data_IF_669834489229
#
_entry.id   IF_669834489229
#
_cell.length_a   1.000
_cell.length_b   1.000
_cell.length_c   1.000
_cell.angle_alpha   90.00
_cell.angle_beta   90.00
_cell.angle_gamma   90.00
#
_symmetry.space_group_name_H-M   'P 1'
#
loop_
_entity.id
_entity.type
_entity.pdbx_description
1 polymer ?
#
# COMPACT_ATOMS: atom_id res chain seq x y z
N UNK A 1 -31.30 23.25 1.53
CA UNK A 1 -30.71 23.07 0.96
C UNK A 1 -29.25 22.57 1.52
N UNK A 2 -29.65 20.98 0.52
CA UNK A 2 -29.21 19.95 1.16
C UNK A 2 -27.75 19.79 0.51
N UNK A 3 -26.73 20.25 1.65
CA UNK A 3 -25.20 20.24 1.16
C UNK A 3 -24.92 18.62 1.19
N UNK A 4 -25.01 17.92 -0.09
CA UNK A 4 -24.47 16.77 -0.91
C UNK A 4 -22.99 16.69 -0.01
N UNK A 5 -22.96 15.72 0.66
CA UNK A 5 -21.93 15.53 1.77
C UNK A 5 -20.59 14.97 0.46
N UNK A 6 -19.83 15.68 0.37
CA UNK A 6 -18.46 15.06 -0.63
C UNK A 6 -17.32 14.85 -0.31
N UNK A 7 -17.67 14.57 1.37
CA UNK A 7 -16.64 13.90 2.24
C UNK A 7 -16.20 12.04 1.74
N UNK A 8 -16.84 11.52 1.22
CA UNK A 8 -16.67 10.32 0.84
C UNK A 8 -15.28 10.22 -0.08
N UNK A 9 -15.65 11.00 -1.38
CA UNK A 9 -15.35 10.82 -2.55
C UNK A 9 -13.41 11.59 -2.22
N UNK A 10 -13.72 12.83 -1.79
CA UNK A 10 -11.85 13.55 -1.21
C UNK A 10 -11.56 12.60 -0.46
N UNK A 11 -11.55 11.10 0.36
CA UNK A 11 -10.81 10.54 1.13
C UNK A 11 -10.50 9.66 0.31
N UNK A 12 -11.34 8.67 -0.56
CA UNK A 12 -10.79 8.00 -1.96
C UNK A 12 -9.52 8.42 -2.96
N UNK A 13 -9.81 9.49 -3.43
CA UNK A 13 -8.93 10.47 -4.12
C UNK A 13 -7.39 10.60 -3.25
N UNK A 14 -7.64 10.80 -1.96
CA UNK A 14 -6.69 10.89 -0.75
C UNK A 14 -5.66 9.41 -0.91
N UNK A 15 -6.90 8.95 -0.61
CA UNK A 15 -5.55 7.55 -0.77
C UNK A 15 -5.14 6.87 -2.09
N UNK A 16 -5.38 7.36 -2.82
CA UNK A 16 -5.08 6.80 -4.07
C UNK A 16 -3.74 7.54 -4.61
N UNK A 17 -3.91 9.37 -4.05
CA UNK A 17 -3.01 9.80 -4.32
C UNK A 17 -1.86 9.40 -3.35
N UNK A 18 -1.95 9.57 -2.33
CA UNK A 18 -1.03 8.93 -0.97
C UNK A 18 -0.25 7.67 -1.71
N UNK A 19 -1.24 6.51 -1.36
CA UNK A 19 -0.67 5.53 -1.86
C UNK A 19 0.31 5.58 -3.07
N UNK A 20 -0.24 6.07 -3.75
CA UNK A 20 0.98 6.74 -5.31
C UNK A 20 1.98 7.05 -5.17
N UNK A 21 1.64 8.29 -3.97
CA UNK A 21 2.97 8.98 -3.44
C UNK A 21 4.18 8.22 -2.97
N UNK A 22 3.45 7.71 -1.95
CA UNK A 22 4.17 6.42 -1.27
C UNK A 22 5.11 5.12 -2.31
N UNK A 23 4.70 5.09 -3.21
CA UNK A 23 4.79 4.08 -4.14
C UNK A 23 6.36 4.87 -5.14
N UNK A 24 5.72 5.88 -4.95
CA UNK A 24 6.84 6.71 -6.17
C UNK A 24 7.74 7.22 -5.22
N UNK A 25 8.14 7.62 -4.43
CA UNK A 25 8.29 7.38 -3.17
C UNK A 25 10.24 6.68 -2.89
N UNK A 26 9.73 5.65 -3.22
CA UNK A 26 10.33 4.29 -3.14
C UNK A 26 11.51 3.86 -4.67
N UNK A 27 12.58 3.47 -4.27
CA UNK A 27 13.40 3.29 -6.26
C UNK A 27 12.37 3.27 -7.36
N UNK A 28 12.63 3.89 -8.36
CA UNK A 28 13.48 4.65 -8.77
C UNK A 28 13.83 5.84 -8.34
N UNK A 29 12.68 6.45 -7.76
CA UNK A 29 13.26 8.15 -7.24
C UNK A 29 13.64 8.45 -6.01
N UNK A 30 13.27 7.53 -5.45
CA UNK A 30 13.82 7.44 -3.66
C UNK A 30 14.55 8.50 -3.23
N UNK A 31 13.07 8.99 -2.79
CA UNK A 31 12.73 10.53 -2.44
C UNK A 31 11.98 10.31 -0.64
N UNK A 32 12.83 9.78 0.18
CA UNK A 32 12.21 9.27 1.65
C UNK A 32 11.01 10.51 1.93
N UNK A 33 11.58 11.65 2.05
CA UNK A 33 10.34 12.81 2.42
C UNK A 33 9.05 12.67 2.08
N UNK A 34 8.79 12.25 0.78
CA UNK A 34 7.62 11.87 0.46
C UNK A 34 6.75 11.39 1.37
N UNK A 35 7.17 10.04 1.59
CA UNK A 35 6.76 8.66 2.61
C UNK A 35 5.98 9.57 3.71
N UNK A 36 6.43 10.54 3.81
CA UNK A 36 5.78 11.97 5.52
C UNK A 36 4.45 12.01 5.10
N UNK A 37 4.63 12.78 3.88
CA UNK A 37 3.36 13.51 2.71
C UNK A 37 2.74 12.38 2.82
N UNK A 38 2.95 11.37 2.01
CA UNK A 38 2.04 9.96 2.26
C UNK A 38 1.11 9.25 3.22
N UNK A 39 2.09 9.31 4.11
CA UNK A 39 1.42 8.66 5.18
C UNK A 39 0.94 9.74 6.46
N UNK A 40 1.04 10.77 6.33
CA UNK A 40 -0.45 11.78 7.47
C UNK A 40 -1.24 11.26 6.84
N UNK A 41 -1.98 11.46 5.76
CA UNK A 41 -3.36 11.00 5.35
C UNK A 41 -3.85 10.04 5.77
N UNK A 42 -3.12 8.82 5.80
CA UNK A 42 -3.27 7.50 6.08
C UNK A 42 -4.02 7.00 7.70
N UNK A 43 -3.50 8.05 8.89
CA UNK A 43 -4.06 8.10 9.88
C UNK A 43 -5.40 8.58 10.01
N UNK A 44 -5.78 9.49 8.89
CA UNK A 44 -7.47 9.63 8.91
C UNK A 44 -8.13 8.54 8.63
N UNK A 45 -7.52 8.05 7.09
CA UNK A 45 -8.79 7.11 6.16
C UNK A 45 -9.83 6.06 7.16
N UNK A 46 -10.25 5.75 6.78
CA UNK A 46 -11.09 4.50 6.63
C UNK A 46 -10.38 3.05 6.09
N UNK A 47 -10.85 1.70 6.93
CA UNK A 47 -10.02 1.00 6.65
C UNK A 47 -9.50 0.27 5.38
N UNK A 48 -10.89 0.29 4.58
CA UNK A 48 -11.13 0.26 3.26
C UNK A 48 -10.23 1.28 2.02
N UNK A 49 -10.64 2.77 3.02
CA UNK A 49 -9.26 3.75 1.77
C UNK A 49 -7.70 3.09 2.18
N UNK A 50 -7.65 2.80 3.95
CA UNK A 50 -6.05 2.60 4.06
C UNK A 50 -5.81 1.13 3.14
N UNK A 51 -6.44 0.55 3.08
CA UNK A 51 -6.22 -0.69 2.21
C UNK A 51 -5.91 -0.34 0.64
N UNK A 52 -6.82 0.42 0.09
CA UNK A 52 -6.34 1.29 -1.13
C UNK A 52 -4.86 1.86 -1.21
N UNK A 53 -5.10 2.97 -0.28
CA UNK A 53 -4.04 3.36 -0.52
C UNK A 53 -2.38 2.52 -0.10
N UNK A 54 -2.58 1.30 0.66
CA UNK A 54 -1.72 0.35 0.73
C UNK A 54 -1.51 -0.77 -0.84
N UNK A 55 -2.52 -0.87 -1.53
CA UNK A 55 -2.26 -1.14 -2.76
C UNK A 55 -1.58 -0.34 -3.68
N UNK A 56 -2.13 1.18 -3.60
CA UNK A 56 -1.51 1.83 -4.62
C UNK A 56 -0.22 1.85 -4.35
N UNK A 57 0.34 1.86 -3.19
CA UNK A 57 1.59 2.09 -2.48
C UNK A 57 2.48 1.17 -3.16
N UNK A 58 1.91 -0.37 -3.38
CA UNK A 58 2.75 -1.28 -3.30
C UNK A 58 2.60 -1.61 -5.42
N UNK A 59 1.68 -1.47 -5.89
CA UNK A 59 1.52 -1.55 -7.70
C UNK A 59 2.09 -0.18 -8.57
N UNK A 60 2.43 0.96 -7.59
CA UNK A 60 3.27 1.27 -8.18
C UNK A 60 4.70 1.56 -7.96
N UNK A 61 5.42 1.14 -6.35
CA UNK A 61 6.75 0.75 -6.00
C UNK A 61 7.15 -0.59 -6.88
N UNK A 62 6.01 -1.95 -7.18
CA UNK A 62 6.80 -2.73 -7.58
C UNK A 62 6.16 -3.28 -9.00
N UNK A 63 6.07 -2.04 -10.18
CA UNK A 63 5.42 -1.58 -11.08
C UNK A 63 6.86 -2.96 -11.84
N UNK A 64 7.73 -2.83 -11.58
CA UNK A 64 9.26 -3.61 -12.16
C UNK A 64 9.10 -4.98 -12.52
N UNK A 65 7.78 -5.59 -11.60
CA UNK A 65 7.32 -6.98 -11.23
C UNK A 65 6.83 -7.53 -12.92
N UNK A 66 6.25 -6.23 -13.13
CA UNK A 66 5.59 -6.51 -14.85
C UNK A 66 7.00 -6.22 -16.15
N UNK A 67 7.94 -5.79 -15.86
CA UNK A 67 9.59 -5.88 -16.43
C UNK A 67 10.18 -7.34 -16.55
N UNK A 68 9.78 -7.97 -15.24
CA UNK A 68 9.89 -9.39 -15.40
C UNK A 68 9.32 -10.34 -17.10
N UNK A 69 8.33 -9.57 -17.31
CA UNK A 69 8.29 -10.33 -18.82
C UNK A 69 9.30 -9.41 -20.15
N UNK A 70 9.91 -11.07 -21.23
CA UNK A 70 9.42 -12.48 -20.59
C UNK A 70 9.71 -12.74 -19.94
N UNK A 71 9.63 -13.88 -19.65
CA UNK A 71 9.67 -15.13 -18.56
C UNK A 71 10.20 -16.46 -19.13
N UNK A 72 10.98 -16.20 -20.36
CA UNK A 72 11.24 -17.33 -21.07
C UNK A 72 12.69 -17.86 -20.38
N UNK A 73 13.65 -17.37 -19.96
CA UNK A 73 14.28 -17.67 -19.06
C UNK A 73 14.13 -18.69 -17.74
N UNK A 74 12.85 -18.79 -17.31
CA UNK A 74 12.52 -19.32 -16.57
C UNK A 74 11.89 -20.83 -17.51
N UNK A 75 11.98 -20.74 -18.92
CA UNK A 75 10.81 -21.97 -19.42
C UNK A 75 9.45 -21.76 -19.31
N UNK A 76 8.82 -20.20 -19.41
CA UNK A 76 7.60 -19.95 -19.47
C UNK A 76 7.36 -19.72 -20.64
N UNK A 77 6.00 -19.98 -21.33
CA UNK A 77 5.74 -19.92 -22.78
C UNK A 77 5.23 -18.59 -23.10
N UNK A 78 5.29 -17.54 -23.95
CA UNK A 78 5.53 -15.89 -24.32
C UNK A 78 4.19 -15.50 -24.16
N UNK A 79 2.90 -16.03 -24.30
CA UNK A 79 1.69 -16.14 -24.01
C UNK A 79 1.00 -16.05 -22.56
N UNK A 80 1.67 -16.50 -21.36
CA UNK A 80 1.48 -17.03 -20.20
C UNK A 80 2.06 -16.16 -19.47
N UNK A 81 3.52 -15.68 -19.70
CA UNK A 81 4.46 -15.13 -19.36
C UNK A 81 3.73 -13.44 -18.20
N UNK A 82 3.12 -12.96 -19.74
CA UNK A 82 2.45 -11.57 -18.58
C UNK A 82 1.50 -11.51 -17.84
N UNK A 83 0.66 -12.59 -18.58
CA UNK A 83 -0.59 -12.86 -17.17
C UNK A 83 -0.21 -13.60 -15.70
N UNK A 84 1.29 -13.87 -15.90
CA UNK A 84 1.69 -14.34 -14.67
C UNK A 84 2.49 -13.42 -13.60
N UNK A 85 2.97 -12.33 -14.40
CA UNK A 85 3.65 -11.00 -14.09
C UNK A 85 2.31 -10.18 -13.11
N UNK A 86 1.47 -10.01 -13.98
CA UNK A 86 0.09 -9.52 -13.90
C UNK A 86 -0.09 -9.85 -12.59
N UNK A 87 -0.90 -11.11 -12.29
CA UNK A 87 -1.00 -11.66 -11.45
C UNK A 87 -0.18 -11.58 -9.95
N UNK A 88 1.06 -11.84 -9.94
CA UNK A 88 2.28 -11.34 -9.31
C UNK A 88 2.18 -10.26 -9.19
N UNK A 89 2.08 -9.13 -9.56
CA UNK A 89 2.02 -7.87 -9.13
C UNK A 89 0.56 -7.42 -8.90
N UNK A 90 -0.74 -7.86 -9.22
CA UNK A 90 -1.96 -7.86 -8.54
C UNK A 90 -2.02 -8.55 -7.38
N UNK A 91 -1.59 -9.69 -6.99
CA UNK A 91 -1.33 -10.42 -5.83
C UNK A 91 -0.62 -9.89 -4.75
N UNK A 92 0.80 -9.45 -5.19
CA UNK A 92 1.16 -8.47 -3.87
C UNK A 92 0.47 -6.90 -3.39
N UNK A 93 0.14 -6.05 -4.41
CA UNK A 93 -0.85 -5.17 -3.96
C UNK A 93 -2.53 -5.60 -3.57
N UNK A 94 -2.59 -6.79 -3.34
CA UNK A 94 -4.19 -7.13 -2.27
C UNK A 94 -3.66 -7.99 -1.43
N UNK A 95 -2.29 -8.09 -1.37
CA UNK A 95 -2.03 -8.51 0.05
C UNK A 95 -1.25 -7.09 0.98
N UNK A 96 -1.00 -6.33 0.25
CA UNK A 96 -0.34 -4.49 0.49
C UNK A 96 -1.85 -3.82 1.28
N UNK A 97 -3.37 -4.35 0.47
CA UNK A 97 -4.27 -3.58 0.78
C UNK A 97 -4.63 -4.50 1.94
N UNK A 98 -4.98 -5.79 2.49
CA UNK A 98 -5.57 -6.66 3.69
C UNK A 98 -4.44 -6.24 4.30
N UNK A 99 -2.97 -5.99 4.44
CA UNK A 99 -1.94 -5.77 5.64
C UNK A 99 -2.58 -4.26 5.95
N UNK A 100 -2.27 -3.37 5.31
CA UNK A 100 -2.67 -1.61 5.58
C UNK A 100 -4.00 -1.73 6.06
N UNK A 101 -5.24 -2.26 5.29
CA UNK A 101 -6.36 -1.79 5.80
C UNK A 101 -6.60 -2.77 7.17
N UNK A 102 -6.13 -4.02 7.37
CA UNK A 102 -6.26 -4.70 8.50
C UNK A 102 -5.21 -4.19 9.48
N UNK A 103 -4.28 -3.29 9.64
CA UNK A 103 -3.33 -2.92 10.80
C UNK A 103 -4.43 -1.41 10.53
N UNK A 104 -4.97 -0.63 9.67
CA UNK A 104 -6.03 0.44 10.22
C UNK A 104 -7.62 -0.24 11.28
N UNK A 105 -7.68 -1.32 10.38
CA UNK A 105 -9.22 -1.87 11.55
C UNK A 105 -8.46 -1.85 12.86
N UNK A 106 -7.40 -2.49 12.82
CA UNK A 106 -7.13 -2.85 14.75
C UNK A 106 -6.84 -1.61 15.33
N UNK A 107 -6.14 -0.15 14.72
CA UNK A 107 -5.96 0.67 15.21
C UNK A 107 -7.09 1.39 15.50
N UNK A 108 -7.95 1.43 14.62
CA UNK A 108 -9.86 1.95 15.04
C UNK A 108 -10.61 1.22 16.18
N UNK A 109 -10.35 -0.10 16.08
CA UNK A 109 -10.77 -0.92 17.30
C UNK A 109 -10.07 -0.86 18.63
N UNK A 110 -8.82 -0.03 18.73
CA UNK A 110 -8.55 -0.29 19.86
C UNK A 110 -8.46 1.18 20.42
N UNK A 111 -8.83 2.54 19.59
CA UNK A 111 -8.98 3.85 19.66
C UNK A 111 -7.93 4.39 19.45
N UNK A 112 -8.12 5.09 18.12
CA UNK A 112 -6.69 5.95 17.43
C UNK A 112 -6.48 7.07 17.92
N UNK A 113 -7.37 7.52 18.59
CA UNK A 113 -6.99 8.74 19.51
C UNK A 113 -6.19 8.80 20.39
N UNK A 114 -6.04 7.83 20.97
CA UNK A 114 -5.16 7.54 22.56
C UNK A 114 -3.69 7.64 22.11
N UNK A 115 -3.00 8.16 22.35
CA UNK A 115 -1.52 7.86 22.37
C UNK A 115 -0.81 6.99 22.49
N UNK A 116 -1.22 5.73 23.80
CA UNK A 116 -0.51 4.38 23.34
C UNK A 116 -0.98 3.67 22.34
N UNK A 117 -2.15 4.11 21.47
CA UNK A 117 -2.63 3.03 20.10
C UNK A 117 -1.79 3.52 19.32
N UNK A 118 -1.30 4.99 19.19
CA UNK A 118 0.07 5.47 18.16
C UNK A 118 0.83 4.55 18.01
N UNK A 119 1.58 4.80 19.52
CA UNK A 119 2.83 3.95 19.84
C UNK A 119 2.55 2.73 19.37
N UNK A 120 1.62 1.88 19.95
CA UNK A 120 1.62 0.51 19.66
C UNK A 120 1.61 0.28 18.13
N UNK A 121 0.46 0.85 16.80
CA UNK A 121 0.60 0.71 16.10
C UNK A 121 1.22 1.01 14.93
N UNK A 122 2.41 2.28 15.52
CA UNK A 122 3.54 2.23 15.09
C UNK A 122 4.63 1.48 14.52
N UNK A 123 5.30 0.47 16.34
CA UNK A 123 5.89 -0.71 16.82
C UNK A 123 5.02 -1.76 15.94
N UNK A 124 3.79 -2.24 15.27
CA UNK A 124 3.54 -3.46 15.11
C UNK A 124 3.51 -3.02 13.82
N UNK A 125 3.62 -1.81 12.87
CA UNK A 125 4.22 -1.33 11.86
C UNK A 125 5.32 -1.94 11.55
N UNK A 126 6.62 -1.66 12.24
CA UNK A 126 8.09 -1.09 11.80
C UNK A 126 8.44 -3.05 12.13
N UNK A 127 7.84 -3.78 12.86
CA UNK A 127 8.19 -5.05 13.33
C UNK A 127 7.64 -5.83 12.20
N UNK A 128 6.85 -5.55 11.72
CA UNK A 128 5.45 -6.56 10.32
C UNK A 128 6.64 -6.51 9.11
N UNK A 129 7.26 -5.16 9.06
CA UNK A 129 8.14 -4.49 7.87
C UNK A 129 9.37 -5.51 8.07
N UNK A 130 9.82 -4.86 9.22
CA UNK A 130 11.26 -6.16 9.87
C UNK A 130 10.50 -7.77 9.50
N UNK A 131 9.90 -8.01 9.68
CA UNK A 131 9.29 -9.55 9.26
C UNK A 131 9.15 -9.91 7.83
N UNK A 132 8.38 -8.93 6.68
CA UNK A 132 8.38 -9.17 5.73
C UNK A 132 9.84 -8.97 4.74
N UNK A 133 11.03 -7.94 5.57
CA UNK A 133 12.18 -7.58 4.89
C UNK A 133 13.54 -8.96 5.29
N UNK A 134 12.43 -10.20 5.77
CA UNK A 134 13.14 -11.00 5.85
C UNK A 134 13.40 -12.53 4.85
N UNK A 135 12.92 -11.99 3.78
CA UNK A 135 12.76 -13.13 2.91
C UNK A 135 13.79 -12.94 2.13
N UNK A 136 13.98 -14.07 1.35
CA UNK A 136 15.32 -14.27 0.34
C UNK A 136 15.28 -13.41 -0.83
N UNK A 137 14.14 -12.91 -1.08
CA UNK A 137 14.33 -11.56 -2.54
C UNK A 137 14.83 -10.12 -1.76
#
# INVERSE_FOLDING_TARGET
>A
MAMVCNRPLWWWCAALAGGALAGVALPPLGCPPLLWLALVPLWGLGPAAAGLWGAMAVLVSHRWLLWLHPLDWVGVPLPLSLPLCVLLWAGCGLLAAALVGGWRWLVQRLGAERWPVALFAAVLWGLVEVLLARGPL
#
